data_IF_965293345205
#
_entry.id   IF_965293345205
#
_cell.length_a   1.000
_cell.length_b   1.000
_cell.length_c   1.000
_cell.angle_alpha   90.00
_cell.angle_beta   90.00
_cell.angle_gamma   90.00
#
_symmetry.space_group_name_H-M   'P 1'
#
loop_
_entity.id
_entity.type
_entity.pdbx_description
1 polymer ?
#
# COMPACT_ATOMS: atom_id res chain seq x y z
N UNK A 1 -24.04 -17.57 11.59
CA UNK A 1 -22.26 -18.62 12.07
C UNK A 1 -21.44 -17.87 11.14
N UNK A 2 -20.46 -17.49 11.63
CA UNK A 2 -19.36 -16.93 10.82
C UNK A 2 -18.30 -18.38 10.97
N UNK A 3 -17.97 -18.45 9.72
CA UNK A 3 -16.98 -19.51 9.32
C UNK A 3 -15.30 -18.70 9.34
N UNK A 4 -14.74 -18.77 10.78
CA UNK A 4 -13.45 -18.06 11.19
C UNK A 4 -12.25 -18.73 10.45
N UNK A 5 -12.42 -19.63 9.63
CA UNK A 5 -11.25 -20.26 8.65
C UNK A 5 -11.23 -20.20 7.44
N UNK A 6 -10.41 -20.08 6.78
CA UNK A 6 -10.19 -19.58 5.64
C UNK A 6 -10.41 -20.82 4.89
N UNK A 7 -11.43 -21.35 4.31
CA UNK A 7 -11.69 -22.65 3.62
C UNK A 7 -10.98 -23.39 2.74
N UNK A 8 -10.18 -21.93 1.30
CA UNK A 8 -9.48 -22.23 0.44
C UNK A 8 -8.08 -22.04 1.12
N UNK A 9 -7.40 -22.21 2.12
CA UNK A 9 -5.96 -22.54 2.64
C UNK A 9 -6.50 -23.99 3.24
N UNK A 10 -7.67 -24.55 3.52
CA UNK A 10 -7.57 -26.04 3.43
C UNK A 10 -7.32 -26.92 2.51
N UNK A 11 -8.11 -26.26 1.22
CA UNK A 11 -7.87 -26.90 0.36
C UNK A 11 -6.56 -26.55 -0.88
N UNK A 12 -6.48 -25.52 -0.83
CA UNK A 12 -5.02 -25.11 -1.61
C UNK A 12 -3.89 -24.87 -0.66
N UNK A 13 -3.47 -26.67 -0.25
CA UNK A 13 -2.04 -26.84 0.28
C UNK A 13 -0.99 -26.09 -0.59
N UNK A 14 -0.84 -25.10 -1.65
CA UNK A 14 -0.09 -24.36 -1.87
C UNK A 14 0.47 -23.27 -1.12
N UNK A 15 1.93 -23.85 -0.77
CA UNK A 15 3.02 -22.85 -0.25
C UNK A 15 2.81 -21.71 -1.26
N UNK A 16 2.56 -20.37 -0.70
CA UNK A 16 2.89 -19.52 -1.32
C UNK A 16 4.12 -18.95 -1.18
N UNK A 17 4.99 -19.37 -2.71
CA UNK A 17 6.34 -18.75 -2.63
C UNK A 17 6.80 -17.48 -2.47
N UNK A 18 7.06 -17.31 -0.74
CA UNK A 18 7.55 -15.81 -0.48
C UNK A 18 9.26 -15.97 -0.62
N UNK A 19 9.58 -16.50 -1.19
CA UNK A 19 11.10 -16.84 -2.08
C UNK A 19 11.75 -15.61 -2.57
N UNK A 20 10.56 -14.51 -3.41
CA UNK A 20 11.25 -13.51 -4.24
C UNK A 20 10.60 -12.58 -3.35
N UNK A 21 11.81 -11.23 -3.73
CA UNK A 21 11.81 -10.11 -3.00
C UNK A 21 11.45 -9.22 -4.11
N UNK A 22 10.58 -8.21 -3.28
CA UNK A 22 10.06 -6.57 -4.05
C UNK A 22 11.13 -6.15 -4.75
N UNK A 23 11.20 -5.77 -5.39
CA UNK A 23 12.06 -4.59 -6.65
C UNK A 23 12.06 -3.66 -6.96
N UNK A 24 12.81 -2.59 -7.39
CA UNK A 24 12.05 -1.42 -8.13
C UNK A 24 12.42 -0.94 -8.99
N UNK A 25 10.90 -0.43 -9.73
CA UNK A 25 11.71 0.30 -11.33
C UNK A 25 12.68 1.33 -11.12
N UNK A 26 13.40 1.45 -12.63
CA UNK A 26 14.22 2.55 -12.59
C UNK A 26 13.46 3.62 -13.30
N UNK A 27 13.72 4.67 -12.78
CA UNK A 27 13.48 6.25 -13.49
C UNK A 27 12.84 6.24 -14.55
N UNK A 28 13.97 5.89 -15.73
CA UNK A 28 13.53 6.32 -17.37
C UNK A 28 12.46 4.90 -17.14
N UNK A 29 12.24 3.96 -16.71
CA UNK A 29 11.01 2.99 -17.02
C UNK A 29 9.08 4.02 -16.43
N UNK A 30 9.74 4.13 -15.41
CA UNK A 30 8.44 4.77 -14.87
C UNK A 30 8.11 6.27 -14.33
N UNK A 31 8.81 7.23 -15.37
CA UNK A 31 8.95 8.76 -16.00
C UNK A 31 8.57 9.50 -14.15
N UNK A 32 8.25 9.57 -13.22
CA UNK A 32 7.73 10.02 -12.09
C UNK A 32 8.31 9.14 -10.86
N UNK A 33 9.16 10.12 -10.05
CA UNK A 33 9.50 9.76 -8.84
C UNK A 33 8.31 9.10 -7.88
N UNK A 34 8.39 8.59 -6.85
CA UNK A 34 8.11 8.29 -5.67
C UNK A 34 7.35 9.60 -5.06
N UNK A 35 8.79 9.98 -4.52
CA UNK A 35 8.43 11.44 -3.93
C UNK A 35 7.25 12.61 -4.36
N UNK A 36 7.34 13.14 -6.08
CA UNK A 36 6.38 13.59 -6.83
C UNK A 36 5.25 12.46 -6.49
N UNK A 37 4.88 11.27 -6.90
CA UNK A 37 3.50 10.89 -6.23
C UNK A 37 3.01 11.13 -5.09
N UNK A 38 3.87 11.04 -4.16
CA UNK A 38 3.64 11.26 -2.89
C UNK A 38 3.27 12.61 -2.42
N UNK A 39 3.91 13.42 -3.36
CA UNK A 39 2.78 15.13 -2.94
C UNK A 39 1.79 15.73 -3.25
N UNK A 40 1.82 14.57 -4.69
CA UNK A 40 0.19 14.84 -4.92
C UNK A 40 -0.85 13.75 -4.28
N UNK A 41 -0.67 12.92 -3.52
CA UNK A 41 -1.34 12.41 -2.30
C UNK A 41 -1.38 13.58 -1.41
N UNK A 42 -0.19 13.85 -0.76
CA UNK A 42 -0.56 14.71 0.82
C UNK A 42 -0.91 16.18 0.19
N UNK A 43 -0.82 16.78 -0.84
CA UNK A 43 -1.78 17.32 -1.68
C UNK A 43 -3.58 17.09 -1.28
N UNK A 44 -3.98 15.55 -1.95
CA UNK A 44 -5.15 15.16 -1.65
C UNK A 44 -5.83 15.19 -0.25
N UNK A 45 -4.90 14.91 0.47
CA UNK A 45 -4.94 14.30 1.89
C UNK A 45 -4.94 15.91 2.89
N UNK A 46 -4.26 16.94 2.34
CA UNK A 46 -4.90 18.79 2.92
C UNK A 46 -5.85 18.61 2.76
N UNK A 47 -6.58 18.78 1.26
CA UNK A 47 -7.51 18.98 0.52
C UNK A 47 -8.65 18.37 1.25
N UNK A 48 -8.76 17.49 1.95
CA UNK A 48 -9.79 16.46 2.37
C UNK A 48 -9.77 16.40 3.93
N UNK A 49 -8.87 17.63 4.36
CA UNK A 49 -8.61 17.81 5.71
C UNK A 49 -8.20 16.36 6.32
N UNK A 50 -7.79 15.11 5.71
CA UNK A 50 -7.50 13.85 6.72
C UNK A 50 -5.67 13.74 6.98
N UNK A 51 -5.64 13.17 8.15
CA UNK A 51 -4.34 13.07 8.48
C UNK A 51 -3.85 11.83 7.95
N UNK A 52 -4.38 10.97 7.34
CA UNK A 52 -3.89 9.53 6.80
C UNK A 52 -4.93 9.14 5.71
N UNK A 53 -3.92 8.53 4.60
CA UNK A 53 -4.94 7.67 3.58
C UNK A 53 -4.39 6.18 3.88
N UNK A 54 -5.29 5.10 3.78
CA UNK A 54 -4.89 3.51 3.23
C UNK A 54 -5.02 3.17 2.09
N UNK A 55 -4.30 3.00 1.27
CA UNK A 55 -3.95 2.45 0.06
C UNK A 55 -4.28 0.96 0.22
N UNK A 56 -5.10 0.19 -0.31
CA UNK A 56 -5.11 -1.46 0.33
C UNK A 56 -4.99 -1.57 -0.91
N UNK A 57 -5.28 -1.49 -2.27
CA UNK A 57 -5.01 -2.26 -3.89
C UNK A 57 -3.56 -2.20 -4.27
N UNK A 58 -3.12 -3.69 -4.19
CA UNK A 58 -1.23 -3.67 -4.65
C UNK A 58 -0.83 -3.06 -5.87
N UNK A 59 -1.42 -2.51 -6.55
CA UNK A 59 -1.55 -1.92 -7.76
C UNK A 59 -1.05 -0.22 -7.82
N UNK A 60 -1.99 -0.02 -6.62
CA UNK A 60 -2.07 1.39 -6.54
C UNK A 60 -0.60 1.70 -5.40
N UNK A 61 -0.28 0.49 -4.84
CA UNK A 61 1.14 0.57 -3.62
C UNK A 61 1.85 0.37 -4.83
N UNK A 62 1.99 -0.58 -5.56
CA UNK A 62 3.10 -0.72 -6.43
C UNK A 62 3.13 0.54 -7.45
N UNK A 63 2.26 1.30 -7.92
CA UNK A 63 2.48 2.84 -8.85
C UNK A 63 2.83 3.99 -8.17
N UNK A 64 2.83 4.19 -6.72
CA UNK A 64 3.10 5.02 -5.76
C UNK A 64 4.48 4.80 -5.13
N UNK A 65 5.20 3.76 -4.72
CA UNK A 65 6.56 3.33 -4.70
C UNK A 65 7.11 2.94 -5.91
N UNK A 66 6.68 2.49 -6.79
CA UNK A 66 7.28 2.16 -8.29
C UNK A 66 7.96 0.92 -7.78
N UNK A 67 7.17 0.00 -7.56
CA UNK A 67 7.75 -1.51 -6.80
C UNK A 67 7.29 -2.81 -7.60
N UNK A 68 7.89 -3.39 -7.98
CA UNK A 68 7.11 -4.59 -8.54
C UNK A 68 6.96 -5.88 -7.28
N UNK A 69 6.43 -6.99 -7.72
CA UNK A 69 6.63 -8.32 -6.67
C UNK A 69 6.03 -9.47 -7.72
N UNK A 70 6.65 -10.29 -7.51
CA UNK A 70 5.77 -11.93 -8.13
C UNK A 70 5.06 -12.60 -6.97
N UNK A 71 4.23 -11.83 -6.70
CA UNK A 71 3.18 -12.88 -5.65
C UNK A 71 1.74 -12.51 -6.42
N UNK A 72 1.67 -12.22 -7.37
CA UNK A 72 0.49 -13.40 -8.25
C UNK A 72 0.69 -13.95 -9.41
N UNK A 73 0.38 -15.03 -9.67
CA UNK A 73 0.87 -15.67 -11.17
C UNK A 73 0.66 -15.05 -12.33
N UNK A 74 -0.13 -13.91 -13.07
CA UNK A 74 -0.26 -13.28 -14.06
C UNK A 74 0.12 -11.82 -13.47
N UNK A 75 0.59 -11.29 -12.59
CA UNK A 75 0.78 -9.47 -12.43
C UNK A 75 1.98 -9.78 -11.60
N UNK A 76 2.62 -8.48 -11.80
CA UNK A 76 4.10 -8.29 -11.11
C UNK A 76 3.82 -7.33 -10.44
N UNK A 77 2.55 -7.88 -8.71
CA UNK A 77 2.32 -7.07 -8.24
C UNK A 77 2.52 -7.42 -6.92
N UNK A 78 2.86 -6.54 -5.90
CA UNK A 78 3.56 -6.56 -4.88
C UNK A 78 2.72 -6.87 -3.62
N UNK A 79 2.12 -7.93 -2.75
CA UNK A 79 1.21 -8.16 -2.24
C UNK A 79 1.35 -7.53 -0.50
N UNK A 80 0.85 -5.86 -0.68
CA UNK A 80 1.07 -5.00 0.33
C UNK A 80 0.22 -4.03 0.40
N UNK A 81 0.56 -3.51 1.67
CA UNK A 81 -0.73 -2.03 1.60
C UNK A 81 -0.21 -0.75 1.87
N UNK A 82 -0.30 0.86 2.18
CA UNK A 82 0.04 1.46 2.38
C UNK A 82 -0.53 2.48 3.13
N UNK A 83 0.09 2.98 4.38
CA UNK A 83 -0.34 4.07 4.78
C UNK A 83 0.22 5.42 4.25
N UNK A 84 -0.11 6.34 3.93
CA UNK A 84 0.47 7.67 4.21
C UNK A 84 -0.30 9.14 4.68
N UNK A 85 0.37 9.63 5.63
CA UNK A 85 0.42 10.73 6.65
C UNK A 85 0.58 11.86 5.47
N UNK A 86 -0.42 12.78 6.29
CA UNK A 86 -0.05 14.29 5.19
C UNK A 86 1.20 15.08 5.03
N UNK A 87 2.31 14.60 6.34
CA UNK A 87 3.87 14.41 6.28
C UNK A 87 4.10 14.03 5.39
N UNK A 88 4.18 13.35 4.62
CA UNK A 88 4.84 12.42 3.68
C UNK A 88 5.47 11.27 4.21
N UNK A 89 4.86 11.27 5.68
CA UNK A 89 5.80 9.72 6.08
C UNK A 89 4.75 8.51 5.72
N UNK A 90 5.54 7.16 5.71
CA UNK A 90 4.92 5.85 4.93
C UNK A 90 5.27 5.03 5.80
N UNK A 91 3.66 3.93 5.76
CA UNK A 91 3.93 2.62 6.68
C UNK A 91 4.03 1.53 5.68
N UNK A 92 4.61 1.27 5.21
CA UNK A 92 4.39 -0.27 4.49
C UNK A 92 3.93 -1.56 5.04
N UNK A 93 2.80 -2.41 4.52
CA UNK A 93 1.94 -3.45 5.17
C UNK A 93 2.38 -4.59 4.49
N UNK A 94 3.26 -5.34 5.06
CA UNK A 94 3.06 -6.50 4.43
C UNK A 94 4.09 -7.80 5.09
N UNK A 95 4.75 -8.98 4.35
CA UNK A 95 5.55 -9.68 4.72
C UNK A 95 7.29 -9.35 4.83
N UNK A 96 8.00 -8.92 5.86
CA UNK A 96 9.16 -8.40 6.53
C UNK A 96 10.28 -8.99 4.88
N UNK A 97 10.05 -10.25 4.71
CA UNK A 97 11.06 -11.30 3.86
C UNK A 97 10.92 -10.42 2.89
N UNK A 98 9.77 -10.12 1.80
CA UNK A 98 9.45 -9.49 0.50
C UNK A 98 10.18 -8.06 0.41
N UNK A 99 10.33 -7.50 1.73
CA UNK A 99 11.38 -5.83 1.96
C UNK A 99 12.78 -6.46 2.27
N UNK A 100 13.42 -7.25 2.19
CA UNK A 100 14.72 -7.31 2.61
C UNK A 100 15.72 -6.27 2.10
N UNK A 101 15.57 -6.58 0.30
CA UNK A 101 15.81 -5.46 -0.05
C UNK A 101 16.49 -4.19 -0.60
N UNK A 102 15.23 -3.64 0.27
CA UNK A 102 14.74 -2.16 0.24
C UNK A 102 15.06 -1.98 1.83
N UNK A 103 15.56 -2.38 2.49
CA UNK A 103 15.76 -2.46 3.90
C UNK A 103 17.25 -1.86 4.06
N UNK A 104 17.79 -3.43 2.98
CA UNK A 104 19.05 -3.30 2.82
C UNK A 104 20.18 -2.24 2.17
N UNK A 105 19.46 -1.97 1.62
CA UNK A 105 19.60 -0.87 0.34
C UNK A 105 19.26 0.65 0.97
N UNK A 106 18.55 0.68 2.58
CA UNK A 106 18.30 1.93 2.95
C UNK A 106 16.93 2.85 2.38
N UNK A 107 16.07 2.13 1.54
CA UNK A 107 15.50 2.59 0.46
C UNK A 107 14.18 3.00 1.33
N UNK A 108 13.90 2.30 2.71
CA UNK A 108 12.73 2.19 3.30
C UNK A 108 13.31 1.61 4.27
N UNK A 109 13.20 2.54 6.17
CA UNK A 109 13.47 2.28 7.01
C UNK A 109 12.95 0.97 7.78
N UNK A 110 13.65 0.41 8.96
CA UNK A 110 12.33 -0.50 9.56
C UNK A 110 11.00 0.52 10.76
N UNK A 111 11.31 1.14 10.54
CA UNK A 111 10.03 1.89 11.31
C UNK A 111 9.33 1.95 10.62
N UNK A 112 9.44 2.25 9.25
CA UNK A 112 8.06 2.21 8.34
C UNK A 112 7.73 1.27 7.94
N UNK A 113 7.56 -0.04 8.18
CA UNK A 113 7.53 -1.13 7.80
C UNK A 113 6.61 -1.87 8.91
N UNK A 114 5.56 -2.37 8.61
CA UNK A 114 4.34 -2.67 9.82
C UNK A 114 4.57 -4.38 9.23
N UNK A 115 4.82 -5.37 9.94
CA UNK A 115 4.53 -6.41 9.57
C UNK A 115 2.79 -6.56 9.71
N UNK A 116 1.95 -7.59 9.32
CA UNK A 116 0.23 -7.45 8.94
C UNK A 116 0.09 -7.78 10.71
N UNK A 117 0.23 -8.90 11.18
CA UNK A 117 0.37 -9.07 12.26
C UNK A 117 0.42 -7.74 13.63
N UNK A 118 1.52 -6.58 13.45
CA UNK A 118 1.48 -5.78 14.13
C UNK A 118 -0.01 -4.81 13.53
N UNK A 119 -0.62 -4.82 12.93
CA UNK A 119 -1.39 -3.74 12.04
C UNK A 119 -2.27 -3.26 12.97
N UNK A 120 -2.45 -4.26 13.51
CA UNK A 120 -3.71 -3.32 14.91
C UNK A 120 -2.73 -2.43 15.91
N UNK A 121 -1.40 -2.85 16.74
CA UNK A 121 -0.99 -2.68 17.36
C UNK A 121 -0.31 -1.53 17.01
N UNK A 122 -0.27 -0.66 15.41
CA UNK A 122 0.32 0.56 15.17
C UNK A 122 -0.72 1.08 14.87
N UNK A 123 -2.21 0.91 14.45
CA UNK A 123 -3.38 1.86 14.22
C UNK A 123 -3.29 2.17 15.90
N UNK A 124 -3.32 1.82 16.55
CA UNK A 124 -3.98 2.21 17.94
C UNK A 124 -2.76 3.17 18.29
N UNK A 125 -1.66 2.89 17.92
CA UNK A 125 -0.34 4.02 18.15
C UNK A 125 -0.49 5.13 17.45
N UNK A 126 -0.74 5.51 16.58
CA UNK A 126 -1.14 6.41 15.86
C UNK A 126 -1.62 7.53 15.90
N UNK A 127 -1.46 9.17 15.95
CA UNK A 127 -2.06 10.09 16.84
C UNK A 127 -2.49 10.86 15.33
N UNK A 128 -3.78 11.46 15.77
CA UNK A 128 -4.74 11.58 14.57
C UNK A 128 -5.57 11.84 15.01
N UNK A 129 -6.95 12.26 13.46
CA UNK A 129 -8.05 11.68 14.13
C UNK A 129 -8.87 11.17 12.72
N UNK A 130 -8.36 11.21 11.62
CA UNK A 130 -8.97 10.32 10.34
C UNK A 130 -8.17 10.08 9.43
N UNK A 131 -9.13 8.74 8.60
CA UNK A 131 -8.27 8.53 7.96
C UNK A 131 -9.17 8.14 6.38
N UNK A 132 -8.31 8.35 5.17
CA UNK A 132 -9.55 8.69 4.00
C UNK A 132 -9.34 6.41 3.61
N UNK A 133 -10.33 5.61 3.37
CA UNK A 133 -10.20 4.57 2.55
C UNK A 133 -11.23 4.79 1.75
N UNK A 134 -10.89 3.76 0.57
CA UNK A 134 -11.62 3.40 -0.51
C UNK A 134 -12.02 1.95 -0.31
N UNK A 135 -13.56 2.05 0.17
CA UNK A 135 -14.18 0.77 0.14
C UNK A 135 -14.29 -0.15 -0.82
N UNK A 136 -14.34 0.09 -2.09
CA UNK A 136 -14.23 -0.56 -3.38
C UNK A 136 -12.94 -2.07 -2.82
N UNK A 137 -11.82 -0.86 -2.48
CA UNK A 137 -10.29 -2.06 -2.51
C UNK A 137 -10.08 -2.45 -0.87
N UNK A 138 -11.37 -1.95 -0.04
CA UNK A 138 -10.27 -1.87 1.25
C UNK A 138 -11.16 -2.95 2.00
N UNK A 139 -10.39 -4.04 2.68
CA UNK A 139 -11.34 -5.26 2.95
C UNK A 139 -12.11 -4.49 4.17
N UNK A 140 -13.35 -5.40 4.62
CA UNK A 140 -13.97 -5.27 6.44
C UNK A 140 -12.96 -5.12 7.06
N UNK A 141 -11.67 -6.67 6.86
CA UNK A 141 -10.93 -6.84 8.36
C UNK A 141 -10.34 -5.17 8.93
N UNK A 142 -9.31 -4.49 7.48
CA UNK A 142 -8.46 -3.23 7.96
C UNK A 142 -9.76 -2.64 8.28
N UNK A 143 -10.81 -2.05 7.30
CA UNK A 143 -11.24 -0.97 8.21
C UNK A 143 -11.84 -1.03 9.33
N UNK A 144 -12.69 -2.47 9.79
CA UNK A 144 -12.97 -2.28 11.29
C UNK A 144 -11.47 -1.79 12.36
N UNK A 145 -10.22 -2.74 11.91
CA UNK A 145 -9.31 -1.90 12.44
C UNK A 145 -9.03 -0.74 12.61
N UNK A 146 -8.87 -0.17 11.36
CA UNK A 146 -8.76 1.77 11.41
C UNK A 146 -10.16 2.12 12.28
N UNK A 147 -11.59 2.09 11.84
CA UNK A 147 -12.50 2.09 12.19
C UNK A 147 -12.16 2.61 14.05
N UNK A 148 -11.47 1.44 14.81
CA UNK A 148 -11.75 1.51 16.50
C UNK A 148 -10.85 2.28 16.83
N UNK A 149 -9.97 3.30 15.90
CA UNK A 149 -9.63 4.56 16.65
C UNK A 149 -10.39 5.50 15.89
N UNK A 150 -10.11 5.72 14.64
CA UNK A 150 -9.84 7.01 13.48
C UNK A 150 -11.51 7.05 13.04
N UNK A 151 -12.16 8.54 13.15
CA UNK A 151 -12.71 8.20 11.71
C UNK A 151 -12.89 8.57 10.45
N UNK A 152 -13.39 7.38 9.92
CA UNK A 152 -13.32 6.92 8.53
C UNK A 152 -13.69 8.00 7.61
N UNK A 153 -13.53 8.30 6.49
CA UNK A 153 -13.52 9.01 5.12
C UNK A 153 -13.74 8.22 4.17
N UNK A 154 -14.99 7.71 3.77
CA UNK A 154 -15.02 7.07 2.63
C UNK A 154 -15.31 7.76 1.81
N UNK A 155 -13.93 7.58 0.60
CA UNK A 155 -12.99 8.49 -0.36
C UNK A 155 -13.18 7.32 -1.56
N UNK A 156 -12.98 7.52 -2.96
CA UNK A 156 -12.31 6.29 -3.85
C UNK A 156 -10.82 6.94 -3.51
N UNK A 157 -9.96 5.88 -3.94
CA UNK A 157 -8.22 6.31 -3.89
C UNK A 157 -8.24 6.97 -4.80
N UNK A 158 -7.36 8.34 -4.61
CA UNK A 158 -7.07 9.37 -5.58
C UNK A 158 -5.79 8.90 -6.64
N UNK A 159 -5.46 7.25 -6.37
CA UNK A 159 -4.31 6.96 -7.51
C UNK A 159 -4.59 6.47 -8.46
N UNK A 160 -5.91 5.92 -8.32
CA UNK A 160 -6.71 5.43 -9.63
C UNK A 160 -6.53 6.82 -11.09
N UNK A 161 -6.99 7.83 -10.49
CA UNK A 161 -7.38 9.02 -11.29
C UNK A 161 -5.48 9.30 -11.84
N UNK A 162 -4.59 9.66 -10.82
CA UNK A 162 -3.17 10.09 -11.04
C UNK A 162 -3.09 8.80 -11.77
N UNK A 163 -2.90 7.81 -12.14
CA UNK A 163 -2.18 7.06 -12.93
C UNK A 163 -2.78 6.88 -14.35
N UNK A 164 -3.87 6.66 -14.03
CA UNK A 164 -4.65 6.70 -15.71
C UNK A 164 -4.14 8.01 -16.62
N UNK A 165 -3.80 8.75 -16.22
CA UNK A 165 -2.90 9.85 -16.51
C UNK A 165 -1.64 9.90 -16.99
N UNK A 166 -1.18 9.24 -18.10
CA UNK A 166 0.22 8.36 -18.30
C UNK A 166 1.40 9.79 -18.28
N UNK A 167 2.64 10.05 -17.93
CA UNK A 167 3.41 10.64 -18.33
C UNK A 167 4.15 9.99 -19.55
N UNK A 168 5.16 10.77 -20.18
CA UNK A 168 5.95 11.28 -21.40
C UNK A 168 6.47 9.68 -21.54
N UNK A 169 7.45 9.28 -20.67
CA UNK A 169 7.73 8.15 -20.52
C UNK A 169 6.92 6.96 -20.09
N UNK A 170 5.83 6.60 -19.17
CA UNK A 170 4.83 5.94 -19.46
C UNK A 170 4.46 5.35 -21.00
N UNK A 171 3.93 6.48 -22.05
CA UNK A 171 3.35 6.26 -23.52
C UNK A 171 4.24 6.02 -24.38
N UNK A 172 5.89 6.45 -23.89
CA UNK A 172 6.82 5.64 -25.11
C UNK A 172 7.23 4.21 -24.89
N UNK A 173 6.86 3.94 -23.22
CA UNK A 173 7.08 2.60 -23.27
C UNK A 173 5.98 1.67 -23.29
N UNK A 174 4.53 1.68 -23.86
CA UNK A 174 3.53 1.12 -24.34
C UNK A 174 3.40 1.23 -25.57
#
# INVERSE_FOLDING_TARGET
KFITKNLIDEIEKKKVDDSFPFFSLKRNIVGESTNSKLNKICKYLKKNKSDYIFISAPENVAWILNIRGRDGPNSPLPNSRLIITKTKKIFLIGKIKKFKNFLRKKIINLNQFIDINEFPKKILNLIGKSFIIDNSSCSIFFENIIKSKFKIIKREDPTYLLKAIKNKIEINNM
#
